data_IF_793034968205
#
_entry.id   IF_793034968205
#
_cell.length_a   1.000
_cell.length_b   1.000
_cell.length_c   1.000
_cell.angle_alpha   90.00
_cell.angle_beta   90.00
_cell.angle_gamma   90.00
#
_symmetry.space_group_name_H-M   'P 1'
#
loop_
_entity.id
_entity.type
_entity.pdbx_description
1 polymer ?
#
# COMPACT_ATOMS: atom_id res chain seq x y z
N UNK A 1 -20.99 7.55 14.91
CA UNK A 1 -19.83 7.56 14.11
C UNK A 1 -20.15 6.14 14.37
N UNK A 2 -19.87 5.35 13.31
CA UNK A 2 -19.55 3.98 13.91
C UNK A 2 -18.01 4.03 13.54
N UNK A 3 -17.31 2.79 14.06
CA UNK A 3 -15.92 2.46 14.07
C UNK A 3 -15.77 2.07 12.08
N UNK A 4 -16.83 1.93 11.48
CA UNK A 4 -16.99 1.60 10.30
C UNK A 4 -16.20 2.56 9.32
N UNK A 5 -17.28 3.54 10.04
CA UNK A 5 -17.04 5.17 8.86
C UNK A 5 -15.68 5.54 8.97
N UNK A 6 -14.77 5.10 9.91
CA UNK A 6 -13.26 5.28 9.81
C UNK A 6 -12.81 4.61 9.51
N UNK A 7 -12.58 3.32 9.00
CA UNK A 7 -11.84 2.55 8.68
C UNK A 7 -12.16 2.40 6.96
N UNK A 8 -12.25 4.47 6.23
CA UNK A 8 -12.48 4.02 5.15
C UNK A 8 -11.58 4.17 4.08
N UNK A 9 -10.49 3.73 3.92
CA UNK A 9 -8.94 3.47 3.16
C UNK A 9 -8.04 2.42 3.73
N UNK A 10 -9.01 1.60 3.79
CA UNK A 10 -8.04 -0.37 3.65
C UNK A 10 -7.27 0.04 2.68
N UNK A 11 -5.80 -0.34 3.52
CA UNK A 11 -4.29 -0.96 2.11
C UNK A 11 -4.50 -2.15 2.01
N UNK A 12 -5.13 -2.26 0.76
CA UNK A 12 -4.60 -3.78 0.43
C UNK A 12 -3.54 -3.92 0.08
N UNK A 13 -2.22 -4.84 0.17
CA UNK A 13 -0.99 -5.16 -0.05
C UNK A 13 -1.18 -7.11 -0.23
N UNK A 14 0.00 -7.81 -1.07
CA UNK A 14 -0.07 -8.70 -1.53
C UNK A 14 1.36 -9.00 -0.78
N UNK A 15 0.76 -10.48 -0.04
CA UNK A 15 1.92 -10.97 0.65
C UNK A 15 2.95 -11.63 -0.32
N UNK A 16 3.38 -11.71 -1.26
CA UNK A 16 4.16 -12.36 -2.12
C UNK A 16 5.24 -11.30 -2.31
N UNK A 17 4.74 -9.74 -2.34
CA UNK A 17 5.71 -8.85 -2.22
C UNK A 17 6.50 -8.62 -0.84
N UNK A 18 6.11 -9.54 0.54
CA UNK A 18 6.83 -9.84 1.46
C UNK A 18 7.85 -10.86 1.48
N UNK A 19 7.55 -11.66 0.76
CA UNK A 19 8.74 -12.97 0.16
C UNK A 19 9.82 -12.62 -0.52
N UNK A 20 9.22 -11.21 -1.97
CA UNK A 20 10.58 -10.74 -2.28
C UNK A 20 11.23 -9.80 -1.62
N UNK A 21 10.50 -8.92 -0.54
CA UNK A 21 11.58 -7.79 -0.07
C UNK A 21 11.64 -8.13 1.39
N UNK A 22 11.52 -8.95 1.60
CA UNK A 22 11.99 -9.43 3.00
C UNK A 22 11.34 -8.41 4.42
N UNK A 23 10.51 -7.26 4.33
CA UNK A 23 10.04 -6.53 4.98
C UNK A 23 8.67 -6.02 4.48
N UNK A 24 7.85 -5.83 5.35
CA UNK A 24 6.56 -5.69 5.32
C UNK A 24 6.48 -4.02 4.84
N UNK A 25 6.73 -3.43 5.96
CA UNK A 25 7.38 -2.45 5.39
C UNK A 25 7.59 -1.48 4.01
N UNK A 26 8.43 -2.42 3.26
CA UNK A 26 8.80 -2.27 1.94
C UNK A 26 7.46 -2.81 1.42
N UNK A 27 6.93 -4.23 1.77
CA UNK A 27 5.91 -4.34 0.74
C UNK A 27 4.89 -3.73 0.38
N UNK A 28 4.27 -3.22 1.69
CA UNK A 28 3.13 -2.12 1.70
C UNK A 28 3.77 -0.83 0.60
N UNK A 29 5.00 0.15 0.84
CA UNK A 29 5.04 0.85 0.27
C UNK A 29 5.51 1.06 -1.00
N UNK A 30 5.88 -0.59 -1.88
CA UNK A 30 5.75 -1.23 -3.04
C UNK A 30 4.33 -1.14 -3.32
N UNK A 31 3.44 -1.72 -2.82
CA UNK A 31 2.25 -2.45 -3.64
C UNK A 31 1.32 -0.35 -3.36
N UNK A 32 1.60 -0.04 -2.87
CA UNK A 32 1.20 1.38 -3.14
C UNK A 32 1.65 2.64 -3.83
N UNK A 33 2.89 2.13 -4.34
CA UNK A 33 3.39 2.54 -5.33
C UNK A 33 3.17 2.28 -6.92
N UNK A 34 3.18 1.41 -7.10
CA UNK A 34 2.60 0.52 -8.25
C UNK A 34 0.60 0.62 -7.93
N UNK A 35 0.18 1.17 -7.06
CA UNK A 35 -1.40 2.24 -7.16
C UNK A 35 -0.99 3.03 -7.84
N UNK A 36 -0.15 3.81 -7.49
CA UNK A 36 -0.34 5.26 -8.06
C UNK A 36 0.75 5.02 -9.35
N UNK A 37 1.57 4.44 -9.71
CA UNK A 37 2.49 4.29 -11.12
C UNK A 37 0.48 4.12 -12.03
N UNK A 38 -0.05 2.84 -11.52
CA UNK A 38 -1.07 2.20 -12.38
C UNK A 38 -2.33 3.43 -12.60
N UNK A 39 -2.16 4.58 -11.96
CA UNK A 39 -3.44 5.26 -12.23
C UNK A 39 -2.77 6.86 -12.95
N UNK A 40 -1.40 6.92 -12.77
CA UNK A 40 -0.68 8.17 -13.13
C UNK A 40 -0.70 7.21 -14.86
N UNK A 41 -1.29 8.12 -15.69
CA UNK A 41 -1.26 8.15 -17.28
C UNK A 41 0.29 9.00 -17.76
N UNK A 42 0.59 9.29 -17.04
CA UNK A 42 2.01 10.14 -17.57
C UNK A 42 2.57 8.81 -18.35
N UNK A 43 3.59 9.02 -19.71
CA UNK A 43 4.28 8.69 -20.90
C UNK A 43 5.32 7.66 -20.33
N UNK A 44 6.15 8.58 -18.51
CA UNK A 44 7.33 7.92 -17.98
C UNK A 44 7.09 6.95 -17.07
N UNK A 45 5.69 6.89 -16.92
CA UNK A 45 5.41 5.99 -15.27
C UNK A 45 5.68 6.69 -14.09
N UNK A 46 6.37 7.86 -14.09
CA UNK A 46 7.16 8.68 -12.63
C UNK A 46 5.91 9.14 -12.31
N UNK A 47 5.88 9.54 -11.01
CA UNK A 47 4.87 9.89 -10.00
C UNK A 47 5.81 10.51 -8.52
N UNK A 48 4.76 11.82 -8.69
CA UNK A 48 5.21 12.65 -6.89
C UNK A 48 4.92 12.14 -6.03
N UNK A 49 5.80 11.98 -4.79
CA UNK A 49 4.64 12.26 -3.82
C UNK A 49 5.77 12.48 -2.48
N UNK A 50 5.01 12.83 -1.57
CA UNK A 50 6.06 13.74 -0.70
C UNK A 50 5.94 12.85 0.42
N UNK A 51 6.76 12.97 1.83
CA UNK A 51 6.78 11.86 2.77
C UNK A 51 5.35 11.79 3.57
N UNK A 52 4.82 13.19 3.90
CA UNK A 52 3.45 13.52 4.39
C UNK A 52 2.21 12.98 3.66
N UNK A 53 2.37 13.10 2.82
CA UNK A 53 1.63 11.89 2.02
C UNK A 53 1.81 10.39 1.69
N UNK A 54 3.31 10.28 1.79
CA UNK A 54 3.36 8.47 1.77
C UNK A 54 3.02 8.26 3.44
N UNK A 55 2.80 8.80 4.53
CA UNK A 55 2.65 8.82 5.83
C UNK A 55 0.98 8.83 6.00
N UNK A 56 0.46 9.70 5.27
CA UNK A 56 -1.08 9.76 5.49
C UNK A 56 -1.26 8.55 5.00
N UNK A 57 -1.01 7.78 3.85
CA UNK A 57 -1.45 6.56 3.24
C UNK A 57 -0.93 5.41 3.84
N UNK A 58 0.15 5.66 4.14
CA UNK A 58 0.31 3.98 4.20
C UNK A 58 0.87 3.96 6.29
N UNK A 59 0.67 4.94 6.59
CA UNK A 59 0.95 5.18 8.56
C UNK A 59 2.15 4.97 8.83
N UNK A 60 3.30 4.85 8.05
CA UNK A 60 4.59 4.40 7.77
C UNK A 60 5.28 5.83 8.60
N UNK A 61 6.32 5.57 9.56
CA UNK A 61 6.55 6.90 10.03
C UNK A 61 8.26 7.05 8.83
N UNK A 62 8.55 7.97 9.45
CA UNK A 62 10.00 8.70 8.63
C UNK A 62 11.00 7.54 8.84
N UNK A 63 11.39 7.08 9.88
CA UNK A 63 12.27 6.12 9.58
C UNK A 63 12.18 4.96 8.80
N UNK A 64 10.60 4.11 9.03
CA UNK A 64 10.19 3.28 8.24
C UNK A 64 10.46 3.59 6.70
N UNK A 65 10.16 4.71 6.29
CA UNK A 65 10.10 4.93 4.78
C UNK A 65 11.00 5.05 4.42
N UNK A 66 12.14 5.23 5.08
CA UNK A 66 13.87 5.44 4.79
C UNK A 66 14.06 4.34 4.87
N UNK A 67 14.03 2.85 5.58
CA UNK A 67 14.40 2.19 5.55
C UNK A 67 13.59 0.93 4.45
N UNK A 68 12.17 1.01 4.08
CA UNK A 68 11.43 0.58 2.99
C UNK A 68 12.57 1.26 1.55
N UNK A 69 12.62 2.44 1.54
CA UNK A 69 13.18 3.22 0.20
C UNK A 69 14.08 2.33 0.00
N UNK A 70 15.72 2.11 0.97
CA UNK A 70 16.71 2.19 0.82
C UNK A 70 16.81 0.36 0.46
N UNK A 71 15.24 -0.12 0.95
CA UNK A 71 15.59 -1.95 1.09
C UNK A 71 14.25 -1.96 -0.62
N UNK A 72 13.79 -1.37 -0.86
CA UNK A 72 13.50 -1.20 -2.41
C UNK A 72 14.40 -0.36 -3.65
N UNK A 73 14.76 0.14 -3.21
CA UNK A 73 16.47 0.68 -4.14
C UNK A 73 17.37 -0.51 -4.57
N UNK A 74 17.74 -1.20 -3.10
CA UNK A 74 18.86 -2.46 -3.28
C UNK A 74 18.24 -3.27 -4.25
N UNK A 75 17.20 -3.66 -3.98
CA UNK A 75 16.67 -4.95 -4.56
C UNK A 75 16.38 -4.19 -6.61
N UNK A 76 16.56 -3.11 -6.87
CA UNK A 76 16.10 -2.58 -8.19
C UNK A 76 14.59 -2.26 -8.30
N UNK A 77 13.45 -2.60 -7.22
CA UNK A 77 12.02 -2.38 -6.96
C UNK A 77 11.68 -1.22 -7.04
N UNK A 78 12.28 0.20 -7.10
CA UNK A 78 11.97 1.62 -7.22
C UNK A 78 12.87 2.28 -6.89
N UNK A 79 12.65 3.05 -8.37
CA UNK A 79 13.95 4.24 -8.87
C UNK A 79 13.01 5.73 -8.10
N UNK A 80 14.11 6.51 -7.70
CA UNK A 80 13.74 7.75 -7.71
C UNK A 80 14.38 9.19 -8.03
N UNK A 81 13.89 9.73 -8.06
CA UNK A 81 14.67 11.38 -8.41
C UNK A 81 14.06 12.60 -8.35
N UNK A 82 14.99 13.46 -8.15
CA UNK A 82 14.72 15.03 -7.55
C UNK A 82 14.29 15.25 -8.95
N UNK A 83 13.27 16.27 -9.35
CA UNK A 83 12.67 17.11 -10.34
C UNK A 83 12.11 18.15 -9.92
N UNK A 84 12.36 19.52 -10.27
CA UNK A 84 12.03 20.82 -10.30
C UNK A 84 12.58 21.62 -9.29
N UNK A 85 11.70 22.95 -9.56
CA UNK A 85 12.05 24.04 -8.50
C UNK A 85 10.96 24.65 -8.32
N UNK A 86 9.91 24.53 -6.80
CA UNK A 86 10.98 23.53 -5.50
C UNK A 86 11.12 22.00 -5.96
N UNK A 87 12.42 21.37 -5.71
CA UNK A 87 12.47 20.17 -5.57
C UNK A 87 11.58 19.36 -5.32
N UNK A 88 10.97 18.27 -6.02
CA UNK A 88 10.34 17.28 -5.84
C UNK A 88 10.62 15.81 -6.23
N UNK A 89 10.19 14.97 -5.07
CA UNK A 89 10.78 13.33 -5.01
C UNK A 89 9.91 12.40 -5.92
N UNK A 90 10.20 12.47 -7.41
CA UNK A 90 9.56 11.32 -8.31
C UNK A 90 9.83 10.09 -7.93
N UNK A 91 8.86 8.83 -8.21
CA UNK A 91 9.15 7.88 -7.77
C UNK A 91 8.89 6.93 -8.89
N UNK A 92 9.29 5.84 -9.48
CA UNK A 92 9.21 4.86 -10.29
C UNK A 92 9.31 3.14 -9.81
N UNK A 93 7.64 2.40 -9.99
CA UNK A 93 8.91 1.47 -9.75
C UNK A 93 8.80 0.50 -10.73
N UNK A 94 9.88 -0.42 -10.95
CA UNK A 94 10.45 -1.45 -11.87
C UNK A 94 9.86 -2.51 -11.79
N UNK A 95 8.66 -2.37 -12.54
CA UNK A 95 7.50 -3.73 -12.83
C UNK A 95 8.43 -4.79 -13.70
N UNK A 96 8.86 -4.53 -14.67
CA UNK A 96 9.84 -5.32 -15.32
C UNK A 96 10.22 -6.00 -14.32
N UNK A 97 11.22 -5.62 -13.22
CA UNK A 97 11.75 -6.62 -12.55
C UNK A 97 11.17 -7.17 -11.55
N UNK A 98 10.54 -6.28 -11.01
CA UNK A 98 9.12 -7.57 -10.01
C UNK A 98 8.55 -8.30 -10.63
N UNK A 99 8.18 -8.38 -11.93
CA UNK A 99 7.60 -9.51 -12.82
C UNK A 99 8.73 -10.86 -12.78
N UNK A 100 9.93 -10.34 -12.84
CA UNK A 100 11.12 -11.32 -13.57
C UNK A 100 11.08 -12.24 -11.52
N UNK A 101 11.27 -10.91 -10.63
CA UNK A 101 11.61 -11.93 -9.16
C UNK A 101 10.08 -12.43 -8.60
N UNK A 102 8.57 -12.17 -9.57
CA UNK A 102 7.89 -13.44 -9.23
C UNK A 102 7.91 -14.57 -9.86
N UNK A 103 8.03 -14.52 -10.96
CA UNK A 103 8.14 -15.79 -11.94
C UNK A 103 9.35 -16.67 -11.80
N UNK A 104 10.49 -16.36 -10.58
CA UNK A 104 11.94 -16.96 -10.07
C UNK A 104 10.92 -17.71 -9.26
N UNK A 105 10.23 -16.81 -8.11
CA UNK A 105 9.51 -17.17 -6.95
C UNK A 105 7.93 -18.96 -7.52
N UNK A 106 7.58 -18.59 -8.73
CA UNK A 106 6.37 -19.31 -9.24
C UNK A 106 7.19 -20.79 -9.84
N UNK A 107 8.03 -20.50 -10.03
CA UNK A 107 9.12 -21.59 -10.73
C UNK A 107 9.60 -22.59 -10.10
N UNK A 108 10.03 -22.03 -8.88
CA UNK A 108 10.72 -22.69 -7.94
C UNK A 108 9.48 -23.14 -6.71
N UNK A 109 9.11 -24.30 -6.44
CA UNK A 109 7.72 -25.26 -6.19
C UNK A 109 8.95 -26.04 -4.75
N UNK A 110 8.39 -26.73 -4.01
CA UNK A 110 8.62 -25.36 -2.56
C UNK A 110 9.39 -26.37 -1.19
N UNK A 111 10.23 -25.92 -0.47
CA UNK A 111 10.20 -26.09 1.19
C UNK A 111 10.96 -25.23 1.57
N UNK A 112 11.07 -24.96 2.79
CA UNK A 112 10.11 -25.57 4.05
C UNK A 112 10.30 -24.06 4.82
N UNK A 113 9.32 -24.83 5.45
CA UNK A 113 8.45 -23.91 6.90
C UNK A 113 9.77 -23.32 8.23
N UNK A 114 10.21 -22.33 8.18
CA UNK A 114 10.29 -21.86 9.38
C UNK A 114 9.99 -20.85 9.67
N UNK A 115 8.89 -21.36 11.14
CA UNK A 115 8.23 -20.02 11.62
C UNK A 115 9.27 -19.53 12.33
N UNK A 116 8.73 -18.16 12.48
CA UNK A 116 9.80 -17.45 13.14
C UNK A 116 10.33 -17.74 14.99
N UNK A 117 11.04 -17.91 15.23
CA UNK A 117 11.24 -17.84 16.79
C UNK A 117 10.45 -16.52 17.59
N UNK A 118 9.52 -16.63 17.90
CA UNK A 118 9.02 -15.35 18.90
C UNK A 118 10.29 -16.14 20.56
N UNK A 119 10.36 -15.34 21.24
CA UNK A 119 11.02 -15.81 22.64
C UNK A 119 9.57 -15.68 23.70
N UNK A 120 9.72 -16.83 24.39
CA UNK A 120 8.44 -17.01 25.29
C UNK A 120 8.02 -16.58 26.43
N UNK A 121 6.92 -15.93 26.23
CA UNK A 121 6.37 -15.12 27.41
C UNK A 121 5.59 -15.69 28.39
N UNK A 122 6.27 -15.84 29.72
CA UNK A 122 5.63 -17.00 30.79
C UNK A 122 3.78 -16.27 30.96
N UNK A 123 2.54 -17.78 30.84
CA UNK A 123 1.29 -17.20 30.97
C UNK A 123 0.84 -18.17 32.03
N UNK A 124 0.75 -17.60 33.13
CA UNK A 124 -0.10 -18.52 34.77
C UNK A 124 -1.34 -18.21 34.44
N UNK A 125 -2.36 -19.40 34.29
CA UNK A 125 -3.57 -19.28 35.05
C UNK A 125 -5.01 -18.79 34.45
N UNK A 126 -5.64 -19.81 33.54
CA UNK A 126 -6.23 -20.73 34.18
C UNK A 126 -7.67 -20.32 34.62
N UNK A 127 -9.19 -20.17 33.85
CA UNK A 127 -10.33 -20.47 34.22
C UNK A 127 -11.19 -20.83 33.59
N UNK A 128 -12.09 -21.78 33.77
CA UNK A 128 -13.12 -22.78 32.89
C UNK A 128 -14.29 -22.13 33.01
N UNK A 129 -15.27 -22.08 31.79
CA UNK A 129 -16.45 -22.70 31.79
C UNK A 129 -17.16 -22.86 30.77
N UNK A 130 -17.51 -24.33 30.64
CA UNK A 130 -18.38 -25.07 29.52
C UNK A 130 -19.85 -24.12 29.12
N UNK A 131 -19.78 -24.16 28.20
CA UNK A 131 -21.33 -24.99 27.60
C UNK A 131 -21.06 -25.37 26.17
N UNK A 132 -21.52 -26.35 25.72
CA UNK A 132 -23.05 -26.91 24.29
C UNK A 132 -23.09 -25.88 23.88
N UNK A 133 -23.41 -25.95 22.47
CA UNK A 133 -24.18 -26.70 21.75
C UNK A 133 -24.10 -25.94 19.85
N UNK A 134 -24.16 -27.11 19.09
CA UNK A 134 -24.28 -27.29 17.94
C UNK A 134 -25.45 -25.96 17.34
N UNK A 135 -25.05 -25.36 16.45
CA UNK A 135 -26.06 -25.16 15.17
C UNK A 135 -25.02 -24.57 13.58
N UNK A 136 -25.24 -25.29 12.60
CA UNK A 136 -25.10 -24.75 11.27
C UNK A 136 -25.34 -23.80 10.68
N UNK A 137 -25.20 -23.22 10.27
CA UNK A 137 -25.50 -22.53 9.23
C UNK A 137 -24.26 -21.92 8.16
N UNK A 138 -24.22 -22.44 6.76
CA UNK A 138 -23.39 -22.10 5.74
C UNK A 138 -23.22 -20.79 5.62
N UNK A 139 -21.80 -20.15 5.04
CA UNK A 139 -21.59 -18.73 4.57
C UNK A 139 -21.82 -18.41 3.15
N UNK A 140 -22.78 -18.36 2.44
CA UNK A 140 -22.71 -17.41 1.43
C UNK A 140 -21.86 -16.61 1.27
N UNK A 141 -20.62 -16.60 0.36
CA UNK A 141 -20.27 -15.63 -0.60
C UNK A 141 -21.27 -15.54 -1.55
N UNK A 142 -21.37 -14.64 -2.91
CA UNK A 142 -20.57 -13.57 -2.78
C UNK A 142 -21.03 -11.81 -2.58
N UNK A 143 -19.69 -10.98 -2.74
CA UNK A 143 -19.70 -9.81 -3.18
C UNK A 143 -20.13 -9.45 -4.61
N UNK A 144 -21.10 -8.46 -4.66
CA UNK A 144 -21.91 -7.87 -5.46
C UNK A 144 -21.94 -6.36 -5.15
N UNK A 145 -21.01 -5.26 -4.86
CA UNK A 145 -21.55 -3.84 -5.22
C UNK A 145 -20.55 -2.96 -6.04
N UNK A 146 -21.28 -2.93 -7.44
CA UNK A 146 -20.69 -1.77 -8.65
C UNK A 146 -20.59 -0.33 -7.25
N UNK A 147 -19.45 0.28 -7.44
CA UNK A 147 -19.28 1.50 -6.90
C UNK A 147 -19.03 2.43 -7.93
N UNK A 148 -20.21 3.47 -8.87
CA UNK A 148 -20.42 4.31 -9.23
C UNK A 148 -20.79 5.27 -8.17
N UNK A 149 -19.50 6.46 -8.25
CA UNK A 149 -19.87 7.61 -8.38
C UNK A 149 -18.58 8.11 -7.89
N UNK A 150 -18.06 8.88 -9.17
CA UNK A 150 -16.96 9.76 -8.93
C UNK A 150 -17.51 11.03 -9.57
N UNK A 151 -18.00 12.17 -9.00
CA UNK A 151 -17.96 13.75 -9.17
C UNK A 151 -17.95 14.32 -8.04
N UNK A 152 -16.66 14.96 -7.76
CA UNK A 152 -16.64 16.69 -7.48
C UNK A 152 -15.23 17.50 -6.99
N UNK A 153 -14.46 17.30 -7.89
CA UNK A 153 -13.67 18.48 -7.67
C UNK A 153 -13.83 19.87 -8.11
N UNK A 154 -14.92 20.70 -7.38
CA UNK A 154 -14.71 22.02 -7.54
C UNK A 154 -13.72 22.81 -7.91
N UNK A 155 -13.25 22.93 -9.29
CA UNK A 155 -12.03 24.12 -9.57
C UNK A 155 -13.06 25.53 -9.12
N UNK A 156 -12.66 26.08 -7.83
CA UNK A 156 -13.43 27.46 -7.65
C UNK A 156 -11.79 28.47 -8.33
N UNK A 157 -12.37 29.09 -9.50
CA UNK A 157 -11.99 30.03 -10.18
C UNK A 157 -12.30 31.14 -9.60
N UNK A 158 -11.25 31.79 -8.73
CA UNK A 158 -11.45 33.35 -8.54
C UNK A 158 -11.76 34.00 -9.86
N UNK A 159 -13.00 35.17 -9.90
CA UNK A 159 -12.72 36.12 -10.93
C UNK A 159 -12.49 37.84 -10.36
N UNK A 160 -11.91 38.33 -11.14
CA UNK A 160 -12.39 39.99 -11.01
C UNK A 160 -10.68 40.74 -11.57
N UNK A 161 -10.54 41.48 -12.14
CA UNK A 161 -11.57 42.76 -12.60
C UNK A 161 -11.01 43.24 -13.73
N UNK A 162 -11.37 43.08 -15.52
CA UNK A 162 -12.44 44.31 -16.14
C UNK A 162 -11.69 45.48 -16.14
N UNK A 163 -11.06 45.75 -17.15
CA UNK A 163 -11.75 47.42 -17.32
C UNK A 163 -10.96 46.95 -19.07
N UNK A 164 -11.82 47.48 -20.19
CA UNK A 164 -12.60 48.18 -20.33
C UNK A 164 -12.05 49.03 -21.86
N UNK A 165 -13.00 49.38 -22.53
CA UNK A 165 -12.40 49.87 -23.87
C UNK A 165 -12.08 51.05 -24.26
N UNK A 166 -11.74 51.13 -25.74
CA UNK A 166 -11.50 52.23 -26.22
C UNK A 166 -10.99 52.01 -28.05
#
# INVERSE_FOLDING_TARGET
MSILEYLDRPIAFHRCFVTITGSITASLMLSQALYWQKRTQETDEWFFKSREEWTEETGLSRTEQETARAKLKSLDLLQEELRGLPARMYYRANVARLEALLCQQVGGKPANTEAGNLPTGRQKSRQHLKETETTTAVFPHPFTLNWHIARRSGCRAGRGLSCGGG
#
